data_IF_343603912005
#
_entry.id   IF_343603912005
#
_cell.length_a   1.000
_cell.length_b   1.000
_cell.length_c   1.000
_cell.angle_alpha   90.00
_cell.angle_beta   90.00
_cell.angle_gamma   90.00
#
_symmetry.space_group_name_H-M   'P 1'
#
loop_
_entity.id
_entity.type
_entity.pdbx_description
1 polymer ?
#
# COMPACT_ATOMS: atom_id res chain seq x y z
N UNK A 1 1.85 4.07 6.24
CA UNK A 1 1.11 5.43 5.92
C UNK A 1 -0.65 5.26 6.21
N UNK A 2 -1.20 5.35 7.40
CA UNK A 2 -2.32 5.10 7.32
C UNK A 2 -3.09 6.14 6.94
N UNK A 3 -2.66 7.46 6.97
CA UNK A 3 -3.59 8.60 6.41
C UNK A 3 -3.41 8.74 4.94
N UNK A 4 -2.51 7.66 4.35
CA UNK A 4 -2.89 7.73 2.63
C UNK A 4 -4.37 6.97 2.31
N UNK A 5 -4.91 7.86 1.34
CA UNK A 5 -6.42 7.72 1.05
C UNK A 5 -6.53 7.97 -0.74
N UNK A 6 -6.37 7.26 -1.00
CA UNK A 6 -6.16 7.08 -2.55
C UNK A 6 -7.54 7.66 -3.04
N UNK A 7 -7.32 8.10 -4.29
CA UNK A 7 -8.88 8.83 -5.08
C UNK A 7 -8.97 10.21 -4.51
N UNK A 8 -8.48 10.61 -3.83
CA UNK A 8 -8.29 11.81 -3.34
C UNK A 8 -6.95 12.95 -3.45
N UNK A 9 -7.29 14.18 -4.13
CA UNK A 9 -5.43 14.47 -4.47
C UNK A 9 -4.83 14.96 -3.10
N UNK A 10 -5.08 14.56 -2.05
CA UNK A 10 -4.53 14.71 -0.80
C UNK A 10 -3.47 13.52 -0.93
N UNK A 11 -4.03 12.58 -1.28
CA UNK A 11 -3.18 10.78 -1.56
C UNK A 11 -2.23 11.20 -2.02
N UNK A 12 -1.89 12.01 -3.32
CA UNK A 12 -0.82 12.04 -4.10
C UNK A 12 0.08 13.08 -3.65
N UNK A 13 -0.45 14.13 -2.50
CA UNK A 13 0.65 15.00 -2.31
C UNK A 13 1.34 14.31 -0.91
N UNK A 14 0.80 13.35 -0.25
CA UNK A 14 1.17 12.86 0.81
C UNK A 14 2.10 11.96 0.22
N UNK A 15 2.13 10.84 -0.42
CA UNK A 15 2.55 9.79 -0.91
C UNK A 15 3.98 10.37 -1.71
N UNK A 16 3.79 11.55 -2.53
CA UNK A 16 4.58 12.62 -3.03
C UNK A 16 6.14 12.89 -1.93
N UNK A 17 5.36 13.54 -0.90
CA UNK A 17 6.37 14.13 0.83
C UNK A 17 6.57 12.70 1.30
N UNK A 18 6.61 11.70 1.29
CA UNK A 18 6.64 10.39 1.91
C UNK A 18 7.98 10.17 1.58
N UNK A 19 8.50 10.05 -0.32
CA UNK A 19 9.10 9.83 -0.98
C UNK A 19 9.92 10.72 -0.89
N UNK A 20 9.60 12.32 -0.58
CA UNK A 20 10.96 13.02 -0.51
C UNK A 20 11.91 12.91 0.48
N UNK A 21 10.84 12.85 1.92
CA UNK A 21 11.30 12.29 3.16
C UNK A 21 11.95 11.16 3.19
N UNK A 22 11.69 10.25 2.44
CA UNK A 22 12.75 8.92 2.80
C UNK A 22 14.15 8.97 1.59
N UNK A 23 14.27 10.14 0.67
CA UNK A 23 15.17 10.79 -0.37
C UNK A 23 16.37 11.49 0.78
N UNK A 24 15.31 12.59 1.61
CA UNK A 24 16.27 13.47 2.94
C UNK A 24 17.28 12.24 3.67
N UNK A 25 16.37 11.41 4.43
CA UNK A 25 16.95 10.27 5.34
C UNK A 25 17.70 9.68 4.54
N UNK A 26 18.25 9.51 3.78
CA UNK A 26 19.03 8.16 3.25
C UNK A 26 18.57 6.97 3.18
N UNK A 27 16.96 6.97 2.71
CA UNK A 27 16.36 5.25 2.83
C UNK A 27 17.17 5.13 1.43
N UNK A 28 17.01 3.60 1.35
CA UNK A 28 17.24 3.28 0.35
C UNK A 28 15.83 2.32 -0.35
N UNK A 29 14.98 2.40 0.38
CA UNK A 29 13.83 2.04 0.01
C UNK A 29 12.70 2.42 0.56
N UNK A 30 11.62 2.53 0.38
CA UNK A 30 9.91 2.86 0.61
C UNK A 30 9.09 2.06 0.49
N UNK A 31 8.49 1.22 1.48
CA UNK A 31 7.54 -0.19 1.01
C UNK A 31 6.12 0.43 1.82
N UNK A 32 4.92 -0.20 1.36
CA UNK A 32 3.54 -0.02 1.89
C UNK A 32 2.99 -0.70 1.99
N UNK A 33 1.52 -1.26 2.41
CA UNK A 33 1.05 -2.38 2.38
C UNK A 33 -0.50 -2.24 2.05
N UNK A 34 -0.97 -2.60 0.90
CA UNK A 34 -2.52 -2.43 0.84
C UNK A 34 -3.26 -3.91 0.67
N UNK A 35 -4.25 -4.03 0.54
CA UNK A 35 -5.23 -5.23 0.78
C UNK A 35 -5.22 -5.41 -0.84
N UNK A 36 -6.09 -6.98 -0.89
CA UNK A 36 -6.38 -7.58 -2.23
C UNK A 36 -7.02 -6.99 -3.28
N UNK A 37 -8.40 -6.33 -2.39
CA UNK A 37 -9.52 -5.40 -2.47
C UNK A 37 -9.69 -4.51 -3.12
N UNK A 38 -8.71 -3.11 -2.87
CA UNK A 38 -8.38 -2.28 -3.08
C UNK A 38 -7.59 -1.95 -4.46
N UNK A 39 -8.49 -2.17 -5.70
CA UNK A 39 -7.62 -1.96 -7.28
C UNK A 39 -7.33 -0.55 -7.51
N UNK A 40 -8.18 0.44 -6.68
CA UNK A 40 -7.88 1.74 -6.91
C UNK A 40 -6.00 2.18 -5.96
N UNK A 41 -5.75 1.82 -5.04
CA UNK A 41 -4.35 1.92 -4.41
C UNK A 41 -3.33 1.05 -5.30
N UNK A 42 -3.56 -0.30 -5.41
CA UNK A 42 -3.13 -0.92 -6.12
C UNK A 42 -2.67 -0.17 -7.77
N UNK A 43 -3.46 -0.04 -8.63
CA UNK A 43 -3.15 1.08 -9.73
C UNK A 43 -1.88 2.23 -9.37
N UNK A 44 -2.98 3.19 -8.10
CA UNK A 44 -2.39 4.05 -8.21
C UNK A 44 -0.66 4.20 -7.91
N UNK A 45 -0.20 3.32 -6.72
CA UNK A 45 1.09 3.23 -6.32
C UNK A 45 1.37 2.77 -7.65
N UNK A 46 1.26 1.89 -8.10
CA UNK A 46 1.76 1.27 -9.46
C UNK A 46 2.07 2.15 -10.76
N UNK A 47 1.32 3.29 -10.59
CA UNK A 47 1.61 4.41 -11.58
C UNK A 47 2.56 5.38 -10.97
N UNK A 48 2.55 5.41 -9.89
CA UNK A 48 3.82 6.33 -9.10
C UNK A 48 5.41 6.09 -8.91
N UNK A 49 5.52 4.62 -9.56
CA UNK A 49 6.48 4.19 -9.81
C UNK A 49 7.12 2.40 -8.76
N UNK A 50 5.68 2.43 -7.71
CA UNK A 50 5.84 1.05 -6.96
C UNK A 50 5.65 -0.21 -7.59
N UNK A 51 6.44 -1.07 -6.82
CA UNK A 51 6.30 -2.37 -7.59
C UNK A 51 5.67 -3.34 -6.66
N UNK A 52 4.91 -4.20 -6.91
CA UNK A 52 4.59 -5.53 -5.93
C UNK A 52 5.95 -6.02 -5.62
N UNK A 53 6.14 -6.30 -4.70
CA UNK A 53 6.89 -7.07 -3.73
C UNK A 53 6.59 -7.95 -3.41
N UNK A 54 5.80 -8.43 -2.89
CA UNK A 54 4.90 -9.99 -2.18
C UNK A 54 3.61 -9.84 -1.69
N UNK A 55 3.04 -10.90 -1.73
CA UNK A 55 1.73 -11.24 -1.69
C UNK A 55 1.69 -12.06 -0.16
N UNK A 56 1.08 -11.33 0.66
CA UNK A 56 0.55 -12.59 1.29
C UNK A 56 -0.45 -13.20 1.62
N UNK A 57 -0.53 -14.40 1.34
CA UNK A 57 -2.00 -14.56 1.27
C UNK A 57 -2.85 -15.60 2.62
N UNK A 58 -4.06 -15.04 2.59
CA UNK A 58 -4.69 -15.22 4.08
C UNK A 58 -4.11 -14.50 4.95
N UNK A 59 -3.78 -12.97 4.97
CA UNK A 59 -2.78 -12.18 6.28
C UNK A 59 -4.12 -11.63 6.60
N UNK A 60 -5.23 -11.31 6.09
CA UNK A 60 -6.61 -10.54 6.35
C UNK A 60 -7.33 -11.43 7.09
N UNK A 61 -7.62 -12.92 6.84
CA UNK A 61 -7.96 -13.67 7.63
C UNK A 61 -7.14 -13.84 8.89
N UNK A 62 -6.11 -14.30 8.96
CA UNK A 62 -5.60 -14.32 10.28
C UNK A 62 -5.59 -13.18 11.02
N UNK A 63 -5.35 -11.47 10.29
CA UNK A 63 -5.51 -10.44 11.14
C UNK A 63 -6.83 -10.72 12.08
N UNK A 64 -8.17 -10.96 11.18
CA UNK A 64 -9.39 -11.44 11.80
C UNK A 64 -9.42 -12.04 12.96
N UNK A 65 -8.52 -13.01 12.74
CA UNK A 65 -9.06 -14.21 13.94
C UNK A 65 -8.77 -13.37 15.29
N UNK A 66 -7.66 -12.27 15.46
CA UNK A 66 -7.65 -11.32 16.75
C UNK A 66 -8.44 -9.83 16.33
N UNK A 67 -9.14 -9.51 15.13
CA UNK A 67 -9.47 -8.41 15.10
C UNK A 67 -11.43 -8.90 14.42
N UNK A 68 -11.82 -9.75 15.02
CA UNK A 68 -13.10 -10.18 14.44
C UNK A 68 -14.38 -9.29 13.39
N UNK A 69 -13.54 -7.72 13.87
CA UNK A 69 -14.46 -6.51 13.79
C UNK A 69 -14.09 -6.26 11.47
N UNK A 70 -13.12 -6.87 11.53
CA UNK A 70 -12.39 -6.70 9.75
C UNK A 70 -13.58 -7.25 9.22
N UNK A 71 -14.17 -6.35 7.75
CA UNK A 71 -14.95 -6.94 6.80
C UNK A 71 -14.49 -8.22 6.16
N UNK A 72 -15.96 -8.74 5.47
CA UNK A 72 -15.56 -10.12 4.50
C UNK A 72 -15.45 -9.71 3.76
N UNK A 73 -15.64 -8.75 3.00
CA UNK A 73 -15.70 -8.32 1.98
C UNK A 73 -15.56 -6.91 1.61
N UNK A 74 -14.54 -6.26 0.66
CA UNK A 74 -13.90 -5.04 1.04
C UNK A 74 -14.30 -3.98 -0.26
N UNK A 75 -13.64 -3.31 -1.19
CA UNK A 75 -13.66 -2.70 -2.19
C UNK A 75 -14.08 -3.44 -3.09
N UNK A 76 -14.97 -3.06 -4.16
CA UNK A 76 -15.48 -3.68 -5.09
C UNK A 76 -16.16 -4.62 -4.99
N UNK A 77 -16.80 -5.12 -3.97
CA UNK A 77 -17.61 -6.77 -3.48
C UNK A 77 -16.28 -7.66 -3.58
N UNK A 78 -15.24 -7.43 -3.77
CA UNK A 78 -13.86 -8.36 -3.33
C UNK A 78 -13.93 -8.77 -1.98
N UNK A 79 -13.62 -10.09 -1.76
CA UNK A 79 -13.65 -10.80 -0.36
C UNK A 79 -12.24 -10.09 0.01
N UNK A 80 -11.98 -9.80 1.60
CA UNK A 80 -11.05 -8.81 2.02
C UNK A 80 -10.34 -10.57 2.63
N UNK A 81 -9.04 -10.60 2.11
CA UNK A 81 -8.37 -11.73 2.51
C UNK A 81 -6.88 -11.24 2.73
N UNK A 82 -6.30 -11.13 1.39
CA UNK A 82 -4.68 -10.93 1.75
C UNK A 82 -3.92 -9.51 1.99
N UNK A 83 -3.11 -9.50 1.64
CA UNK A 83 -1.91 -8.24 1.94
C UNK A 83 -0.84 -8.34 1.11
N UNK A 84 -0.75 -6.75 0.27
CA UNK A 84 0.58 -6.91 -0.44
C UNK A 84 0.78 -5.66 -0.47
N UNK A 85 2.05 -6.13 -0.82
CA UNK A 85 3.34 -5.42 -0.60
C UNK A 85 3.86 -4.37 -1.15
N UNK A 86 4.05 -3.68 -1.70
CA UNK A 86 4.33 -2.88 -2.82
C UNK A 86 5.40 -2.31 -2.31
N UNK A 87 6.53 -1.64 -3.19
CA UNK A 87 8.37 -0.81 -2.80
C UNK A 87 8.80 -0.42 -3.85
N UNK A 88 9.27 0.83 -3.43
CA UNK A 88 10.01 1.66 -4.07
C UNK A 88 11.50 2.09 -3.95
N UNK A 89 12.77 1.85 -4.91
CA UNK A 89 14.04 2.01 -4.73
C UNK A 89 14.44 3.84 -5.11
N UNK A 90 15.08 3.69 -4.06
CA UNK A 90 15.27 5.12 -3.44
C UNK A 90 16.44 5.38 -3.96
N UNK A 91 17.45 4.62 -4.45
CA UNK A 91 18.65 4.51 -4.31
C UNK A 91 18.87 5.72 -5.55
N UNK A 92 17.97 6.24 -6.07
CA UNK A 92 18.44 7.77 -6.86
C UNK A 92 19.37 8.00 -7.80
N UNK A 93 19.35 7.99 -8.96
CA UNK A 93 20.01 8.21 -9.91
C UNK A 93 21.22 7.27 -10.02
N UNK A 94 20.97 6.07 -9.13
CA UNK A 94 21.91 5.01 -9.13
C UNK A 94 22.03 3.89 -9.90
#
# INVERSE_FOLDING_TARGET
LDSLREGQGIGSKLIDRAIEEAHTQGCKRLFLITTNDNLNALGFYQKRGFEIAAVYRGAVNEARKIKPGIPLVGYNHIPLRDEIELEMSLRGGA
#
